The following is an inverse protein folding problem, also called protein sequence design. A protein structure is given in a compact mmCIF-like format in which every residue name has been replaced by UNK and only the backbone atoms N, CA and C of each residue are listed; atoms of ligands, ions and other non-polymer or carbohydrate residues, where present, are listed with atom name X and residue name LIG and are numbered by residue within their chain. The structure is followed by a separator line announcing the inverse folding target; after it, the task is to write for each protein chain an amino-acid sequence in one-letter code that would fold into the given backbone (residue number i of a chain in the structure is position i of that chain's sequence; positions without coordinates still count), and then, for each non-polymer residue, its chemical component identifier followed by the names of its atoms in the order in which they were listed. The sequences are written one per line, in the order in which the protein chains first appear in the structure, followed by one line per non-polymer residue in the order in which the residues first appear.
data_IF_002487879102
#
_entry.id   IF_002487879102
#
_cell.length_a   1.000
_cell.length_b   1.000
_cell.length_c   1.000
_cell.angle_alpha   90.00
_cell.angle_beta   90.00
_cell.angle_gamma   90.00
#
_symmetry.space_group_name_H-M   'P 1'
#
loop_
_entity.id
_entity.type
_entity.pdbx_description
1 polymer ?
#
# COMPACT_ATOMS: atom_id res chain seq x y z
N UNK A 1 -0.73 -43.31 -13.81
CA UNK A 1 -1.26 -42.52 -14.18
C UNK A 1 -2.53 -42.02 -13.17
N UNK A 2 -2.53 -41.21 -12.91
CA UNK A 2 -4.56 -41.01 -12.48
C UNK A 2 -3.88 -39.07 -12.76
N UNK A 3 -4.72 -38.50 -13.39
CA UNK A 3 -4.55 -36.82 -13.96
C UNK A 3 -6.38 -36.03 -13.16
N UNK A 4 -5.73 -35.16 -13.04
CA UNK A 4 -6.81 -34.37 -12.09
C UNK A 4 -6.83 -34.36 -10.66
N UNK A 5 -6.63 -33.47 -9.81
CA UNK A 5 -6.37 -32.53 -8.92
C UNK A 5 -6.78 -31.27 -9.06
N UNK A 6 -7.78 -31.09 -10.38
CA UNK A 6 -7.79 -29.43 -10.24
C UNK A 6 -9.13 -28.91 -10.63
N UNK A 7 -9.90 -28.79 -9.63
CA UNK A 7 -10.89 -27.91 -9.28
C UNK A 7 -11.60 -27.64 -8.01
N UNK A 8 -11.08 -27.30 -7.36
CA UNK A 8 -11.37 -26.66 -6.03
C UNK A 8 -12.36 -25.03 -6.56
N UNK A 9 -13.33 -24.56 -7.58
CA UNK A 9 -13.07 -23.57 -7.71
C UNK A 9 -13.48 -22.62 -6.56
N UNK A 10 -12.72 -21.96 -6.16
CA UNK A 10 -12.91 -21.00 -5.22
C UNK A 10 -14.23 -20.17 -5.49
N UNK A 11 -15.32 -20.65 -5.20
CA UNK A 11 -16.72 -19.89 -5.36
C UNK A 11 -16.89 -18.51 -5.22
N UNK A 12 -15.87 -17.62 -6.09
CA UNK A 12 -15.44 -16.02 -5.79
C UNK A 12 -16.89 -15.27 -6.58
N UNK A 13 -17.80 -15.00 -5.69
CA UNK A 13 -18.45 -14.43 -6.03
C UNK A 13 -18.36 -12.29 -5.99
N UNK A 14 -18.09 -12.10 -7.63
CA UNK A 14 -17.92 -10.45 -7.70
C UNK A 14 -18.94 -9.95 -7.34
N UNK A 15 -19.02 -8.31 -6.66
CA UNK A 15 -19.95 -7.41 -6.49
C UNK A 15 -20.62 -7.33 -8.03
N UNK A 16 -21.86 -6.95 -7.96
CA UNK A 16 -22.67 -6.47 -8.31
C UNK A 16 -22.23 -4.86 -9.57
N UNK A 17 -21.98 -4.34 -10.12
CA UNK A 17 -21.73 -3.37 -10.81
C UNK A 17 -21.98 -1.79 -9.61
N UNK A 18 -23.32 -2.29 -8.88
CA UNK A 18 -24.05 -0.89 -8.19
C UNK A 18 -23.21 -1.43 -6.88
N UNK A 19 -22.93 -1.68 -6.38
CA UNK A 19 -22.07 -2.79 -5.38
C UNK A 19 -21.31 -2.57 -5.02
N UNK A 20 -19.95 -2.58 -6.21
CA UNK A 20 -18.98 -2.75 -6.69
C UNK A 20 -17.98 -1.44 -5.58
N UNK A 21 -18.50 -0.26 -5.75
CA UNK A 21 -17.87 0.95 -5.03
C UNK A 21 -17.54 0.58 -3.04
N UNK A 22 -18.61 0.31 -3.04
CA UNK A 22 -18.71 -0.13 -1.28
C UNK A 22 -17.93 -1.81 -0.83
N UNK A 23 -17.59 -2.69 -1.92
CA UNK A 23 -17.52 -4.29 -1.47
C UNK A 23 -15.58 -3.51 -2.13
N UNK A 24 -15.52 -2.66 -2.51
CA UNK A 24 -14.20 -2.22 -3.00
C UNK A 24 -13.63 -1.18 -1.70
N UNK A 25 -14.26 -0.46 -0.79
CA UNK A 25 -14.00 0.21 0.05
C UNK A 25 -13.56 -0.88 1.33
N UNK A 26 -14.89 -1.82 1.42
CA UNK A 26 -14.79 -2.88 2.68
C UNK A 26 -13.82 -3.69 2.50
N UNK A 27 -12.55 -3.89 1.49
CA UNK A 27 -12.16 -4.42 1.00
C UNK A 27 -10.44 -3.89 1.16
N UNK A 28 -10.78 -2.88 0.76
CA UNK A 28 -9.35 -2.06 1.53
C UNK A 28 -9.63 -1.53 2.78
N UNK A 29 -10.55 -1.51 3.79
CA UNK A 29 -10.31 -1.22 5.20
C UNK A 29 -9.94 -2.44 5.70
N UNK A 30 -10.54 -4.16 5.49
CA UNK A 30 -10.21 -5.69 5.46
C UNK A 30 -8.85 -5.57 5.53
N UNK A 31 -8.24 -4.89 4.42
CA UNK A 31 -6.69 -5.66 4.29
C UNK A 31 -5.85 -4.47 4.81
N UNK A 32 -6.27 -3.28 5.42
CA UNK A 32 -5.85 -2.18 5.69
C UNK A 32 -4.95 -2.42 6.94
N UNK A 33 -5.58 -3.26 7.87
CA UNK A 33 -5.17 -3.82 8.66
C UNK A 33 -4.26 -4.33 9.25
N UNK A 34 -4.08 -5.13 8.00
CA UNK A 34 -3.07 -6.58 8.12
C UNK A 34 -1.87 -6.27 6.93
N UNK A 35 -2.00 -4.92 6.22
CA UNK A 35 -1.13 -4.45 4.99
C UNK A 35 0.04 -4.56 5.53
N UNK A 36 0.54 -3.46 6.81
CA UNK A 36 1.60 -3.31 7.66
C UNK A 36 2.53 -4.27 8.02
N UNK A 37 1.76 -5.18 8.85
CA UNK A 37 2.47 -6.35 9.06
C UNK A 37 2.33 -7.61 8.28
N UNK A 38 1.84 -7.37 6.90
CA UNK A 38 2.43 -8.69 5.76
C UNK A 38 3.56 -8.32 5.05
N UNK A 39 3.66 -6.63 4.99
CA UNK A 39 5.15 -5.78 4.55
C UNK A 39 5.99 -5.87 5.81
N UNK A 40 5.66 -5.84 6.69
CA UNK A 40 6.95 -6.52 7.92
C UNK A 40 7.39 -8.18 7.62
N UNK A 41 6.76 -8.77 7.54
CA UNK A 41 7.22 -10.16 7.53
C UNK A 41 7.64 -10.53 6.35
N UNK A 42 7.40 -9.94 5.02
CA UNK A 42 7.58 -10.43 3.38
C UNK A 42 8.42 -9.96 3.69
N UNK A 43 8.86 -8.47 3.56
CA UNK A 43 10.13 -7.60 3.32
C UNK A 43 11.16 -7.62 4.16
N UNK A 44 10.77 -8.96 5.60
CA UNK A 44 11.67 -8.93 6.82
C UNK A 44 12.28 -7.10 7.32
N UNK A 45 10.58 -6.83 7.63
CA UNK A 45 10.88 -5.00 7.52
C UNK A 45 11.81 -4.32 6.67
N UNK A 46 12.09 -4.53 5.63
CA UNK A 46 13.08 -3.32 4.59
C UNK A 46 11.95 -2.52 4.16
N UNK A 47 10.55 -2.27 4.16
CA UNK A 47 9.61 -1.34 3.36
C UNK A 47 9.97 -0.11 4.49
N UNK A 48 10.51 -0.06 5.61
CA UNK A 48 10.30 1.11 6.26
C UNK A 48 11.73 2.11 5.57
N UNK A 49 12.62 1.29 5.48
CA UNK A 49 14.02 1.81 4.66
C UNK A 49 13.97 2.35 3.58
N UNK A 50 12.68 1.47 2.64
CA UNK A 50 12.76 2.25 1.43
C UNK A 50 11.85 3.57 1.27
N UNK A 51 10.41 3.36 1.89
CA UNK A 51 10.32 4.68 2.21
C UNK A 51 10.51 6.10 2.91
N UNK A 52 11.50 5.76 3.83
CA UNK A 52 12.75 6.83 4.12
C UNK A 52 13.93 7.00 3.00
N UNK A 53 14.04 5.76 1.97
CA UNK A 53 14.89 6.25 1.12
C UNK A 53 14.53 7.02 -0.07
N UNK A 54 13.06 6.65 -0.59
CA UNK A 54 12.37 7.66 -1.78
C UNK A 54 12.12 8.83 -1.27
N UNK A 55 11.47 9.18 0.59
CA UNK A 55 11.74 10.41 0.58
C UNK A 55 13.06 11.51 0.81
N UNK A 56 14.15 10.63 1.29
CA UNK A 56 15.65 11.29 0.96
C UNK A 56 15.83 11.30 -0.17
N UNK A 57 15.37 10.98 -1.63
CA UNK A 57 15.45 10.97 -2.92
C UNK A 57 14.57 12.10 -3.70
N UNK A 58 13.74 12.50 -2.89
CA UNK A 58 13.05 13.71 -3.73
C UNK A 58 14.10 14.85 -4.18
N UNK A 59 14.85 15.29 -3.29
CA UNK A 59 15.74 16.19 -3.63
C UNK A 59 15.31 17.80 -3.45
N UNK A 60 14.08 17.61 -2.66
CA UNK A 60 13.32 19.47 -2.91
C UNK A 60 14.27 20.08 -1.62
N UNK A 61 14.32 21.48 -2.84
CA UNK A 61 14.71 22.75 -2.27
C UNK A 61 14.13 22.83 -1.37
N UNK A 62 14.88 24.25 -0.13
CA UNK A 62 13.97 24.66 0.35
C UNK A 62 12.76 26.12 -0.42
N UNK A 63 11.54 25.84 -0.15
CA UNK A 63 10.15 26.23 -0.38
C UNK A 63 9.90 25.57 -1.86
N UNK A 64 10.10 24.54 -1.66
CA UNK A 64 9.64 23.60 -3.05
C UNK A 64 8.22 22.64 -2.44
N UNK A 65 7.41 22.45 -3.15
CA UNK A 65 6.40 21.75 -2.70
C UNK A 65 6.08 20.35 -3.41
N UNK A 66 5.52 19.51 -2.66
CA UNK A 66 5.45 17.73 -3.02
C UNK A 66 3.71 17.41 -2.88
N UNK A 67 3.52 16.44 -3.40
CA UNK A 67 2.54 15.75 -3.67
C UNK A 67 2.13 14.09 -3.63
N UNK A 68 2.56 13.90 -2.31
CA UNK A 68 2.54 12.19 -2.52
C UNK A 68 0.92 11.63 -2.65
N UNK A 69 1.53 10.86 -3.66
CA UNK A 69 0.00 10.15 -4.73
C UNK A 69 -0.20 8.86 -3.76
N UNK A 70 -0.94 8.25 -3.84
CA UNK A 70 -1.67 7.03 -3.64
C UNK A 70 -1.10 7.03 -2.20
N UNK A 71 -0.96 7.70 -1.37
CA UNK A 71 -0.15 8.08 0.04
C UNK A 71 -0.79 6.72 0.89
N UNK A 72 -1.77 6.63 0.58
CA UNK A 72 -2.16 5.45 1.92
C UNK A 72 -2.11 5.70 3.51
N UNK A 73 -1.43 5.40 4.33
CA UNK A 73 -1.09 5.58 5.59
C UNK A 73 -0.19 6.91 5.64
N UNK A 74 0.27 7.32 4.62
CA UNK A 74 1.21 8.84 4.78
C UNK A 74 2.33 8.72 5.59
N UNK A 75 2.94 7.43 5.00
CA UNK A 75 4.63 7.36 5.58
C UNK A 75 5.25 8.07 5.33
N UNK A 76 5.28 8.21 3.34
CA UNK A 76 6.35 8.86 2.95
C UNK A 76 6.19 10.34 3.05
N UNK A 77 5.38 11.12 2.59
CA UNK A 77 4.80 12.38 2.91
C UNK A 77 5.63 12.46 4.09
N UNK A 78 5.17 11.75 5.15
CA UNK A 78 5.75 12.07 7.01
C UNK A 78 7.37 11.95 6.52
N UNK A 79 7.97 11.18 6.53
CA UNK A 79 9.10 11.20 6.00
C UNK A 79 10.00 12.36 5.43
N UNK A 80 8.97 12.81 4.53
CA UNK A 80 9.43 14.02 3.73
C UNK A 80 10.03 15.04 4.51
N UNK A 81 8.66 15.53 5.27
CA UNK A 81 8.58 16.20 6.28
C UNK A 81 9.80 16.34 7.54
N UNK A 82 9.85 15.15 7.72
CA UNK A 82 11.21 14.77 8.36
C UNK A 82 12.40 15.02 8.11
N UNK A 83 12.50 15.34 6.92
CA UNK A 83 13.73 15.12 6.23
C UNK A 83 14.45 15.90 5.71
N UNK A 84 13.11 16.91 5.06
CA UNK A 84 12.60 18.39 4.23
C UNK A 84 11.75 19.17 4.69
N UNK A 85 12.18 19.84 6.41
CA UNK A 85 11.18 20.65 7.17
C UNK A 85 10.74 22.13 6.42
N UNK A 86 11.84 22.49 5.37
CA UNK A 86 11.26 23.37 5.13
C UNK A 86 10.38 23.44 3.45
N UNK A 87 10.21 22.30 3.18
CA UNK A 87 9.60 21.90 1.97
C UNK A 87 7.82 22.65 2.36
#
# INVERSE_FOLDING_TARGET
MNPLMLSESIDYKLPEEKEKSGYVEKKFDEIAKKYDLFNDLITFGMHRYWKKFVAKKTGLAPGEKCLDLCTGTGDIGRAVLKFQPQA
#
